data_IF_353689601627
#
_entry.id   IF_353689601627
#
_cell.length_a   1.000
_cell.length_b   1.000
_cell.length_c   1.000
_cell.angle_alpha   90.00
_cell.angle_beta   90.00
_cell.angle_gamma   90.00
#
_symmetry.space_group_name_H-M   'P 1'
#
loop_
_entity.id
_entity.type
_entity.pdbx_description
1 polymer ?
#
# COMPACT_ATOMS: atom_id res chain seq x y z
N UNK A 1 49.57 -27.79 2.97
CA UNK A 1 49.02 -26.42 2.96
C UNK A 1 48.31 -26.17 1.39
N UNK A 2 49.26 -26.22 0.47
CA UNK A 2 48.90 -25.94 -0.88
C UNK A 2 47.89 -26.81 -1.24
N UNK A 3 47.76 -28.20 -1.23
CA UNK A 3 46.92 -29.11 -1.82
C UNK A 3 45.86 -28.80 -1.26
N UNK A 4 45.15 -28.36 0.25
CA UNK A 4 44.36 -28.64 0.79
C UNK A 4 43.57 -27.70 0.20
N UNK A 5 44.14 -26.12 -0.48
CA UNK A 5 43.89 -25.43 -0.81
C UNK A 5 43.12 -25.35 -2.11
N UNK A 6 43.77 -26.00 -2.79
CA UNK A 6 43.83 -26.92 -4.21
C UNK A 6 42.25 -27.65 -4.04
N UNK A 7 42.12 -28.53 -3.34
CA UNK A 7 40.77 -28.83 -2.93
C UNK A 7 39.69 -28.66 -2.70
N UNK A 8 40.27 -27.49 -1.50
CA UNK A 8 38.77 -26.15 -1.39
C UNK A 8 38.27 -25.67 -2.34
N UNK A 9 39.42 -25.48 -3.22
CA UNK A 9 39.05 -24.32 -4.21
C UNK A 9 38.26 -24.94 -5.38
N UNK A 10 38.91 -26.37 -5.42
CA UNK A 10 37.80 -27.58 -6.53
C UNK A 10 36.42 -27.38 -6.19
N UNK A 11 36.36 -27.81 -5.18
CA UNK A 11 35.02 -27.97 -4.56
C UNK A 11 33.79 -26.99 -4.07
N UNK A 12 34.51 -25.64 -4.09
CA UNK A 12 33.53 -24.29 -4.18
C UNK A 12 33.52 -24.41 -5.68
N UNK A 13 34.35 -24.33 -6.78
CA UNK A 13 34.53 -24.38 -8.17
C UNK A 13 32.95 -24.89 -8.38
N UNK A 14 33.17 -26.66 -7.98
CA UNK A 14 31.94 -27.89 -8.47
C UNK A 14 30.74 -26.99 -8.27
N UNK A 15 30.76 -26.93 -6.83
CA UNK A 15 29.56 -26.52 -6.19
C UNK A 15 29.01 -24.83 -6.47
N UNK A 16 29.43 -24.11 -6.97
CA UNK A 16 29.43 -22.93 -7.87
C UNK A 16 28.66 -23.44 -9.19
N UNK A 17 29.14 -23.89 -10.01
CA UNK A 17 28.72 -24.59 -11.18
C UNK A 17 27.77 -25.32 -11.02
N UNK A 18 27.51 -25.88 -9.95
CA UNK A 18 26.38 -27.00 -9.96
C UNK A 18 25.16 -26.12 -9.88
N UNK A 19 25.57 -24.59 -8.75
CA UNK A 19 24.23 -24.14 -8.27
C UNK A 19 23.63 -23.38 -9.59
N UNK A 20 24.62 -22.98 -10.59
CA UNK A 20 24.21 -22.23 -11.60
C UNK A 20 23.24 -22.68 -12.75
N UNK A 21 24.10 -23.86 -12.56
CA UNK A 21 23.32 -25.50 -13.42
C UNK A 21 21.55 -25.19 -12.86
N UNK A 22 21.57 -25.46 -11.56
CA UNK A 22 20.37 -25.99 -11.04
C UNK A 22 19.41 -24.95 -11.30
N UNK A 23 20.26 -23.21 -10.80
CA UNK A 23 19.41 -22.21 -10.85
C UNK A 23 19.14 -21.78 -12.34
N UNK A 24 19.53 -22.51 -13.98
CA UNK A 24 19.35 -21.91 -14.86
C UNK A 24 18.19 -22.97 -15.63
N UNK A 25 18.26 -24.49 -14.96
CA UNK A 25 17.03 -25.26 -15.24
C UNK A 25 15.80 -25.30 -14.74
N UNK A 26 16.05 -24.32 -13.57
CA UNK A 26 14.63 -24.36 -12.57
C UNK A 26 13.56 -23.40 -13.11
N UNK A 27 12.33 -23.53 -13.67
CA UNK A 27 11.25 -22.71 -13.85
C UNK A 27 11.25 -21.48 -12.79
N UNK A 28 11.85 -21.36 -11.70
CA UNK A 28 11.81 -20.65 -10.64
C UNK A 28 13.24 -19.87 -10.65
N UNK A 29 14.01 -20.09 -11.43
CA UNK A 29 15.62 -19.48 -11.48
C UNK A 29 15.47 -17.72 -10.92
N UNK A 30 16.51 -17.77 -10.39
CA UNK A 30 16.29 -16.32 -10.17
C UNK A 30 17.47 -15.48 -11.20
N UNK A 31 17.33 -14.62 -11.80
CA UNK A 31 18.25 -14.03 -12.53
C UNK A 31 19.75 -13.12 -11.73
N UNK A 32 20.24 -13.48 -12.09
CA UNK A 32 21.79 -13.63 -11.46
C UNK A 32 22.30 -11.81 -11.92
N UNK A 33 21.93 -11.35 -12.93
CA UNK A 33 21.94 -10.34 -13.63
C UNK A 33 20.49 -9.19 -13.04
N UNK A 34 20.30 -8.64 -12.35
CA UNK A 34 18.99 -8.07 -11.94
C UNK A 34 18.62 -6.91 -13.26
N UNK A 35 17.93 -7.44 -14.10
CA UNK A 35 17.06 -6.29 -14.81
C UNK A 35 16.06 -5.43 -14.27
N UNK A 36 17.14 -4.61 -13.76
CA UNK A 36 16.62 -3.25 -12.70
C UNK A 36 15.54 -2.31 -14.16
N UNK A 37 14.25 -2.27 -14.34
CA UNK A 37 13.55 -1.59 -15.29
C UNK A 37 13.63 -0.17 -14.28
N UNK A 38 14.38 0.75 -14.44
CA UNK A 38 14.25 2.10 -13.11
C UNK A 38 12.87 2.86 -13.69
N UNK A 39 12.43 2.48 -15.11
CA UNK A 39 11.04 3.31 -15.29
C UNK A 39 9.77 2.93 -14.85
N UNK A 40 10.10 1.42 -14.10
CA UNK A 40 8.94 1.04 -12.98
C UNK A 40 9.45 0.21 -11.74
N UNK A 41 8.85 1.35 -11.11
CA UNK A 41 9.38 1.05 -9.16
C UNK A 41 9.27 -0.54 -8.89
N UNK A 42 9.76 -0.73 -7.49
CA UNK A 42 10.29 -1.97 -7.18
C UNK A 42 8.68 -2.90 -7.42
N UNK A 43 8.69 -3.57 -8.43
CA UNK A 43 7.64 -4.61 -8.93
C UNK A 43 7.79 -5.77 -7.71
N UNK A 44 6.79 -5.50 -6.74
CA UNK A 44 6.55 -6.58 -5.16
C UNK A 44 5.95 -7.35 -6.33
N UNK A 45 5.97 -8.86 -6.47
CA UNK A 45 5.14 -10.00 -6.82
C UNK A 45 4.14 -9.98 -6.73
N UNK A 46 2.76 -8.66 -6.78
CA UNK A 46 1.96 -9.49 -7.37
C UNK A 46 0.96 -8.47 -8.52
N UNK A 47 1.31 -8.59 -9.67
CA UNK A 47 1.38 -7.48 -10.51
C UNK A 47 -1.02 -7.56 -11.04
N UNK A 48 -1.19 -8.65 -10.68
CA UNK A 48 -2.59 -9.51 -10.48
C UNK A 48 -3.67 -8.07 -9.40
N UNK A 49 -2.80 -8.17 -8.51
CA UNK A 49 -3.63 -6.87 -7.28
C UNK A 49 -3.04 -5.70 -7.76
N UNK A 50 -1.97 -5.11 -7.98
CA UNK A 50 -1.16 -3.92 -8.28
C UNK A 50 -1.87 -3.03 -9.54
N UNK A 51 -3.06 -4.20 -10.66
CA UNK A 51 -3.88 -4.01 -12.03
C UNK A 51 -5.35 -3.35 -11.15
N UNK A 52 -5.62 -4.04 -10.00
CA UNK A 52 -6.73 -4.13 -9.60
C UNK A 52 -6.82 -2.30 -9.14
N UNK A 53 -5.97 -2.00 -8.23
CA UNK A 53 -5.90 -0.87 -7.54
C UNK A 53 -5.99 0.40 -8.46
N UNK A 54 -5.61 0.33 -9.64
CA UNK A 54 -5.18 1.50 -10.10
C UNK A 54 -6.68 2.22 -10.61
N UNK A 55 -7.62 1.72 -11.09
CA UNK A 55 -8.83 2.04 -10.92
C UNK A 55 -9.39 2.90 -9.91
N UNK A 56 -9.23 2.77 -8.47
CA UNK A 56 -9.30 2.99 -7.32
C UNK A 56 -8.61 3.82 -6.48
N UNK A 57 -7.43 4.62 -7.08
CA UNK A 57 -6.49 5.42 -6.62
C UNK A 57 -6.66 6.86 -7.19
N UNK A 58 -6.66 7.68 -5.79
CA UNK A 58 -6.25 9.00 -6.23
C UNK A 58 -4.89 9.43 -6.18
N UNK A 59 -4.41 9.59 -7.71
CA UNK A 59 -2.96 9.81 -7.15
C UNK A 59 -2.55 11.32 -7.29
N UNK A 60 -3.56 12.13 -7.64
CA UNK A 60 -3.16 13.36 -7.50
C UNK A 60 -4.21 14.60 -6.16
N UNK A 61 -3.03 15.15 -5.45
CA UNK A 61 -3.93 15.74 -4.43
C UNK A 61 -4.79 16.75 -4.73
N UNK A 62 -4.90 17.35 -5.69
CA UNK A 62 -5.86 18.46 -6.47
C UNK A 62 -7.09 17.26 -6.68
N UNK A 63 -7.23 16.41 -6.85
CA UNK A 63 -8.20 15.46 -7.49
C UNK A 63 -9.00 14.97 -5.91
N UNK A 64 -8.26 14.72 -5.15
CA UNK A 64 -8.97 14.47 -3.59
C UNK A 64 -9.50 15.68 -3.03
N UNK A 65 -8.43 16.85 -3.43
CA UNK A 65 -8.79 17.97 -2.68
C UNK A 65 -10.54 18.19 -3.15
N UNK A 66 -10.75 18.19 -4.22
CA UNK A 66 -12.30 18.89 -5.19
C UNK A 66 -13.14 17.59 -4.82
N UNK A 67 -12.87 16.63 -4.44
CA UNK A 67 -13.64 15.92 -4.47
C UNK A 67 -14.37 15.68 -2.28
N UNK A 68 -12.85 16.21 -1.90
CA UNK A 68 -13.60 17.10 -0.59
C UNK A 68 -14.10 17.95 -0.35
N UNK A 69 -14.20 18.94 -1.82
CA UNK A 69 -14.97 20.24 -1.14
C UNK A 69 -16.41 19.69 -2.24
N UNK A 70 -16.64 18.64 -2.52
CA UNK A 70 -18.26 18.51 -2.84
C UNK A 70 -18.92 17.96 -1.54
N UNK A 71 -18.08 17.75 -0.67
CA UNK A 71 -18.85 16.97 0.82
C UNK A 71 -20.21 15.89 0.46
N UNK A 72 -19.86 15.14 -0.72
CA UNK A 72 -20.23 14.02 -0.93
C UNK A 72 -19.28 12.94 -0.60
N UNK A 73 -18.63 12.79 -0.34
CA UNK A 73 -17.32 11.49 -0.05
C UNK A 73 -16.97 11.83 1.64
N UNK A 74 -17.05 10.71 1.92
CA UNK A 74 -16.41 10.83 3.40
C UNK A 74 -15.06 10.59 3.33
N UNK A 75 -14.20 11.17 4.20
CA UNK A 75 -12.76 10.96 4.24
C UNK A 75 -12.47 10.10 5.32
N UNK A 76 -11.54 8.64 5.76
CA UNK A 76 -11.55 7.59 6.15
C UNK A 76 -9.78 7.67 6.63
N UNK A 77 -9.75 7.95 7.46
CA UNK A 77 -8.08 7.90 8.31
C UNK A 77 -7.72 6.42 8.79
N UNK A 78 -6.88 6.03 7.92
CA UNK A 78 -6.51 4.56 8.64
C UNK A 78 -5.68 4.81 9.35
N UNK A 79 -4.50 5.80 9.84
CA UNK A 79 -3.53 5.70 10.59
C UNK A 79 -3.91 5.49 12.35
N UNK A 80 -2.82 5.51 13.08
CA UNK A 80 -3.34 5.46 14.36
C UNK A 80 -4.08 6.31 15.27
N UNK A 81 -4.82 6.29 16.48
CA UNK A 81 -5.62 7.21 16.86
C UNK A 81 -4.73 8.39 17.45
N UNK A 82 -3.77 8.13 17.51
CA UNK A 82 -2.89 9.23 17.87
C UNK A 82 -2.16 10.08 16.94
N UNK A 83 -1.75 9.90 15.64
CA UNK A 83 -1.88 10.22 14.48
C UNK A 83 -3.05 11.12 14.17
N UNK A 84 -4.42 10.29 14.18
CA UNK A 84 -5.11 11.09 14.18
C UNK A 84 -5.82 12.47 14.66
N UNK A 85 -5.66 12.52 16.07
CA UNK A 85 -5.39 13.46 17.32
C UNK A 85 -4.57 14.74 16.68
N UNK A 86 -3.37 13.97 16.46
CA UNK A 86 -2.19 15.06 16.13
C UNK A 86 -2.64 15.99 14.60
N UNK A 87 -3.82 15.65 14.01
CA UNK A 87 -4.29 15.99 12.81
C UNK A 87 -4.47 15.35 11.64
N UNK A 88 -5.79 15.85 11.19
CA UNK A 88 -6.72 14.54 10.20
C UNK A 88 -7.46 15.92 8.85
N UNK A 89 -7.58 15.42 7.82
CA UNK A 89 -8.59 15.76 6.68
C UNK A 89 -9.77 16.35 7.46
N UNK A 90 -10.57 17.55 7.58
CA UNK A 90 -11.53 18.19 8.19
C UNK A 90 -12.94 16.99 7.79
N UNK A 91 -13.42 16.50 8.75
CA UNK A 91 -14.46 15.77 8.88
C UNK A 91 -14.17 14.27 8.30
N UNK A 92 -13.08 13.95 8.78
CA UNK A 92 -12.85 12.28 8.30
C UNK A 92 -13.03 11.62 9.66
N UNK A 93 -13.46 10.23 9.21
CA UNK A 93 -13.90 9.68 10.43
C UNK A 93 -12.44 8.40 10.51
N UNK A 94 -12.27 8.70 12.10
CA UNK A 94 -10.77 7.43 12.19
C UNK A 94 -11.37 6.28 12.23
N UNK A 95 -10.95 5.35 11.49
CA UNK A 95 -10.74 3.97 11.63
C UNK A 95 -9.35 3.19 10.84
N UNK A 96 -8.35 3.15 12.02
CA UNK A 96 -7.50 2.84 12.25
C UNK A 96 -7.51 1.41 11.67
N UNK A 97 -6.44 0.64 10.80
CA UNK A 97 -6.68 -0.98 10.50
C UNK A 97 -6.47 -1.49 11.29
N UNK A 98 -5.57 -1.30 12.30
CA UNK A 98 -5.36 -1.87 14.20
C UNK A 98 -6.35 -2.39 14.91
N UNK A 99 -7.41 -1.73 14.72
CA UNK A 99 -9.16 -1.66 15.12
C UNK A 99 -9.98 -1.80 14.22
N UNK A 100 -9.87 -1.85 13.31
CA UNK A 100 -11.17 -2.53 11.99
C UNK A 100 -11.65 -3.05 12.57
N UNK A 101 -11.38 -4.39 13.01
CA UNK A 101 -12.46 -5.61 13.24
C UNK A 101 -13.28 -4.94 14.40
N UNK A 102 -12.99 -4.33 15.66
CA UNK A 102 -13.60 -3.82 16.65
C UNK A 102 -14.43 -2.30 16.42
N UNK A 103 -14.40 -1.65 15.41
CA UNK A 103 -15.15 0.02 14.96
C UNK A 103 -15.62 -0.85 13.92
N UNK A 104 -15.72 -1.58 12.81
CA UNK A 104 -16.25 -1.45 11.62
C UNK A 104 -17.61 -2.05 11.86
N UNK A 105 -18.35 -2.56 12.46
CA UNK A 105 -19.61 -2.81 13.08
C UNK A 105 -20.09 -1.55 13.43
N UNK A 106 -19.65 -0.42 14.30
CA UNK A 106 -20.07 0.39 14.51
C UNK A 106 -20.13 1.79 13.53
N UNK A 107 -19.23 1.64 12.81
CA UNK A 107 -19.35 2.41 11.47
C UNK A 107 -20.12 2.06 10.69
N UNK A 108 -20.32 0.82 10.13
CA UNK A 108 -21.80 0.13 9.44
C UNK A 108 -22.87 0.68 9.66
N UNK A 109 -22.73 0.85 10.72
CA UNK A 109 -24.00 1.15 11.23
C UNK A 109 -24.58 3.20 11.21
N UNK A 110 -23.53 3.57 11.00
CA UNK A 110 -23.49 5.30 10.58
C UNK A 110 -23.27 5.65 9.37
N UNK A 111 -22.32 4.73 8.70
CA UNK A 111 -22.33 4.93 7.04
C UNK A 111 -23.05 4.08 6.45
N UNK A 112 -24.04 4.39 5.38
CA UNK A 112 -24.43 3.85 3.83
C UNK A 112 -23.90 3.44 2.94
N UNK A 113 -23.73 2.06 2.99
CA UNK A 113 -23.18 0.96 1.79
C UNK A 113 -23.05 2.21 0.53
N UNK A 114 -23.64 2.53 0.13
CA UNK A 114 -23.70 3.12 -1.08
C UNK A 114 -23.13 4.88 -1.18
N UNK A 115 -22.45 5.20 0.54
CA UNK A 115 -21.83 6.04 0.84
C UNK A 115 -20.65 6.12 -0.24
N UNK A 116 -19.69 7.71 -0.62
CA UNK A 116 -18.69 7.64 -1.44
C UNK A 116 -17.82 7.56 -0.28
N UNK A 117 -16.79 6.45 0.12
CA UNK A 117 -15.92 6.23 0.87
C UNK A 117 -14.00 6.78 0.67
N UNK A 118 -13.34 7.88 0.73
CA UNK A 118 -12.12 8.14 0.28
C UNK A 118 -11.16 7.97 1.58
N UNK A 119 -10.43 6.56 1.39
CA UNK A 119 -9.28 5.92 2.28
C UNK A 119 -8.07 6.59 2.49
N UNK A 120 -7.83 7.33 3.38
CA UNK A 120 -6.42 7.40 3.47
C UNK A 120 -5.23 7.29 4.13
N UNK A 121 -3.93 7.33 4.50
CA UNK A 121 -3.16 6.53 5.36
C UNK A 121 -1.96 7.85 5.58
N UNK A 122 -0.58 7.47 6.03
CA UNK A 122 0.96 8.15 5.77
C UNK A 122 1.49 8.42 4.46
N UNK A 123 0.90 8.11 3.39
CA UNK A 123 1.42 8.45 1.98
C UNK A 123 1.62 7.07 1.27
N UNK A 124 2.44 7.06 0.19
CA UNK A 124 2.33 6.48 -0.79
C UNK A 124 2.66 5.17 -0.79
N UNK A 125 3.70 4.66 0.23
CA UNK A 125 4.31 3.49 0.81
C UNK A 125 2.93 2.80 1.71
N UNK A 126 2.36 3.41 2.10
CA UNK A 126 1.47 2.79 3.46
C UNK A 126 0.41 2.32 2.51
N UNK A 127 0.16 0.63 2.74
CA UNK A 127 -0.68 -0.30 2.36
C UNK A 127 -1.68 -0.46 3.31
N UNK A 128 -1.99 0.42 4.05
CA UNK A 128 -2.92 0.80 5.16
C UNK A 128 -4.30 0.65 4.82
N UNK A 129 -4.31 1.80 3.86
CA UNK A 129 -5.69 2.39 3.42
C UNK A 129 -6.24 1.62 2.12
N UNK A 130 -4.87 0.94 1.61
CA UNK A 130 -5.78 -0.17 0.53
C UNK A 130 -6.24 -1.44 1.28
N UNK A 131 -5.70 -1.83 2.30
CA UNK A 131 -6.23 -2.70 3.16
C UNK A 131 -7.53 -3.13 3.66
N UNK A 132 -7.69 -1.36 4.41
CA UNK A 132 -8.95 -1.18 4.68
C UNK A 132 -10.13 -1.19 3.79
N UNK A 133 -9.61 -0.35 2.81
CA UNK A 133 -10.53 -0.09 1.73
C UNK A 133 -11.04 -1.20 0.92
N UNK A 134 -10.28 -2.67 0.71
CA UNK A 134 -10.82 -3.63 0.27
C UNK A 134 -11.43 -4.55 1.59
N UNK A 135 -10.88 -4.34 2.83
CA UNK A 135 -12.26 -4.80 3.86
C UNK A 135 -13.51 -3.91 3.83
N UNK A 136 -13.47 -3.17 3.43
CA UNK A 136 -15.09 -2.19 3.42
C UNK A 136 -15.67 -2.50 2.12
N UNK A 137 -15.27 -2.91 0.86
CA UNK A 137 -15.70 -3.19 0.19
C UNK A 137 -16.58 -5.01 0.40
N UNK A 138 -15.42 -5.74 0.90
CA UNK A 138 -15.61 -6.93 1.08
C UNK A 138 -17.14 -6.88 2.02
N UNK A 139 -17.53 -5.86 2.81
CA UNK A 139 -18.20 -5.77 3.89
C UNK A 139 -19.64 -4.85 2.53
N UNK A 140 -19.43 -4.95 1.56
CA UNK A 140 -20.55 -4.47 1.07
C UNK A 140 -20.40 -2.58 0.81
N UNK A 141 -19.54 -2.37 0.80
CA UNK A 141 -19.12 -0.69 0.66
C UNK A 141 -18.96 -0.63 -0.79
N UNK A 142 -19.38 -0.06 -1.73
CA UNK A 142 -20.08 0.20 -3.09
C UNK A 142 -18.97 1.00 -3.74
N UNK A 143 -18.33 1.94 -3.18
CA UNK A 143 -17.80 3.43 -3.62
C UNK A 143 -17.03 3.86 -2.88
N UNK A 144 -15.67 3.13 -2.45
CA UNK A 144 -14.49 2.81 -1.70
C UNK A 144 -12.85 3.12 -2.96
N UNK A 145 -12.71 4.28 -2.53
CA UNK A 145 -10.98 4.70 -3.23
C UNK A 145 -10.27 4.81 -2.12
N UNK A 146 -8.90 5.17 -2.79
CA UNK A 146 -7.66 5.34 -1.94
C UNK A 146 -7.34 6.81 -2.30
N UNK A 147 -6.70 7.42 -1.51
CA UNK A 147 -6.46 8.31 -1.34
C UNK A 147 -4.57 8.40 -1.26
N UNK A 148 -3.90 8.24 -2.35
CA UNK A 148 -2.61 7.62 -2.07
C UNK A 148 -1.61 8.07 -1.69
N UNK A 149 -1.20 9.80 -1.72
CA UNK A 149 -0.61 10.47 -1.29
C UNK A 149 -1.02 11.16 0.30
N UNK A 150 -2.04 10.80 0.86
CA UNK A 150 -2.28 10.25 2.01
C UNK A 150 -2.45 11.78 2.65
N UNK A 151 -2.16 11.51 3.97
CA UNK A 151 -2.42 12.97 4.71
C UNK A 151 -0.97 13.91 4.40
N UNK A 152 0.07 12.93 4.91
CA UNK A 152 1.16 14.06 4.31
C UNK A 152 1.32 14.80 2.33
N UNK A 153 0.70 14.28 1.36
CA UNK A 153 0.73 15.03 0.60
C UNK A 153 -1.17 15.99 0.30
N UNK A 154 -1.79 15.90 1.29
CA UNK A 154 -2.92 17.02 1.89
C UNK A 154 -1.91 18.21 2.47
N UNK A 155 -1.31 17.67 3.48
CA UNK A 155 -0.45 18.92 4.54
C UNK A 155 0.47 19.82 3.86
N UNK A 156 1.33 18.77 2.42
CA UNK A 156 2.06 20.01 1.63
C UNK A 156 2.12 20.68 0.59
N UNK A 157 0.54 20.06 0.11
CA UNK A 157 -0.37 21.22 -0.77
C UNK A 157 -1.48 22.47 0.42
N UNK A 158 -0.91 22.21 1.04
CA UNK A 158 -1.58 23.66 2.11
C UNK A 158 -3.11 23.16 2.62
N UNK A 159 -3.46 22.20 2.54
CA UNK A 159 -4.94 21.92 1.92
C UNK A 159 -5.49 22.16 3.84
N UNK A 160 -6.87 22.32 3.80
CA UNK A 160 -7.15 22.49 5.39
C UNK A 160 -7.10 21.07 6.37
N UNK A 161 -6.84 21.66 7.57
CA UNK A 161 -6.00 20.71 8.92
C UNK A 161 -7.14 20.78 9.84
N UNK A 162 -7.63 19.59 10.58
CA UNK A 162 -8.29 19.85 11.28
C UNK A 162 -7.49 19.30 12.93
N UNK A 163 -7.77 19.57 13.97
CA UNK A 163 -6.71 19.38 15.28
C UNK A 163 -8.41 19.07 16.37
N UNK A 164 -8.10 17.99 16.81
CA UNK A 164 -9.46 17.92 17.95
C UNK A 164 -9.28 19.24 18.68
#
# INVERSE_FOLDING_TARGET
MQDLLKKIALLLAVATSLALMVNRLSPKGIPLMGQWDTEVGVVTADTDAATLWMDFEIPDPGVAKQIFDTGRALFVDVRSQDMFDEGHIPGAISLPLGDFETRVEAFAVDVSTTQPIVTYCSGRLCQDSHTVAQWLMERGFENVVVYIDGFPGWVENEYPVAIP
#
